data_IF_783977346811
#
_entry.id   IF_783977346811
#
_cell.length_a   1.000
_cell.length_b   1.000
_cell.length_c   1.000
_cell.angle_alpha   90.00
_cell.angle_beta   90.00
_cell.angle_gamma   90.00
#
_symmetry.space_group_name_H-M   'P 1'
#
loop_
_entity.id
_entity.type
_entity.pdbx_description
1 polymer ?
#
# COMPACT_ATOMS: atom_id res chain seq x y z
N UNK A 1 4.23 -18.23 12.61
CA UNK A 1 4.30 -17.53 10.77
C UNK A 1 3.72 -17.75 9.78
N UNK A 2 3.31 -19.27 9.33
CA UNK A 2 2.53 -19.64 8.76
C UNK A 2 1.11 -19.34 8.49
N UNK A 3 0.34 -19.10 9.97
CA UNK A 3 -0.67 -18.58 9.83
C UNK A 3 -1.16 -17.10 9.52
N UNK A 4 -0.02 -15.91 9.74
CA UNK A 4 0.41 -14.65 9.59
C UNK A 4 0.53 -14.47 7.62
N UNK A 5 0.48 -15.63 7.14
CA UNK A 5 1.18 -15.88 5.51
C UNK A 5 -0.23 -16.08 4.80
N UNK A 6 -0.88 -17.13 5.26
CA UNK A 6 -2.23 -17.83 5.34
C UNK A 6 -3.14 -16.92 5.21
N UNK A 7 -3.56 -16.30 6.14
CA UNK A 7 -4.37 -15.42 6.36
C UNK A 7 -4.40 -14.12 5.16
N UNK A 8 -5.82 -13.82 4.34
CA UNK A 8 -5.69 -12.64 3.47
C UNK A 8 -6.46 -11.53 4.50
N UNK A 9 -5.39 -10.48 4.04
CA UNK A 9 -5.50 -9.30 4.74
C UNK A 9 -7.01 -8.75 4.56
N UNK A 10 -7.84 -8.03 5.69
CA UNK A 10 -8.88 -7.84 5.19
C UNK A 10 -9.02 -6.24 4.22
N UNK A 11 -7.67 -5.72 4.01
CA UNK A 11 -8.03 -4.63 3.28
C UNK A 11 -8.46 -5.06 1.67
N UNK A 12 -7.91 -6.27 1.77
CA UNK A 12 -8.19 -6.69 0.39
C UNK A 12 -9.71 -7.41 -0.05
N UNK A 13 -10.19 -7.26 0.91
CA UNK A 13 -11.90 -7.30 0.52
C UNK A 13 -12.48 -6.43 -0.76
N UNK A 14 -13.20 -6.99 -1.44
CA UNK A 14 -14.28 -6.03 -2.00
C UNK A 14 -15.14 -5.30 -1.41
N UNK A 15 -15.19 -3.82 -1.94
CA UNK A 15 -16.34 -2.79 -0.95
C UNK A 15 -17.27 -2.76 -2.08
N UNK A 16 -18.73 -3.29 -2.09
CA UNK A 16 -19.55 -2.79 -3.43
C UNK A 16 -19.95 -1.73 -3.13
N UNK A 17 -19.95 -0.72 -1.71
CA UNK A 17 -20.05 -0.05 -1.14
C UNK A 17 -19.47 1.89 -1.53
N UNK A 18 -18.15 1.36 -2.26
CA UNK A 18 -16.59 2.08 -2.26
C UNK A 18 -16.77 2.47 -4.01
N UNK A 19 -16.76 3.83 -4.11
CA UNK A 19 -16.54 3.92 -5.27
C UNK A 19 -15.42 3.24 -5.88
N UNK A 20 -15.34 2.90 -6.87
CA UNK A 20 -14.66 1.72 -7.92
C UNK A 20 -12.99 2.57 -7.60
N UNK A 21 -12.32 3.34 -7.85
CA UNK A 21 -11.34 3.91 -8.25
C UNK A 21 -10.09 3.98 -6.64
N UNK A 22 -11.30 3.62 -5.62
CA UNK A 22 -10.50 3.58 -4.07
C UNK A 22 -10.73 2.35 -3.52
N UNK A 23 -9.36 1.73 -3.74
CA UNK A 23 -9.40 0.20 -3.21
C UNK A 23 -8.81 0.27 -2.01
N UNK A 24 -8.12 0.61 -1.02
CA UNK A 24 -7.95 0.64 0.22
C UNK A 24 -7.40 1.98 0.79
N UNK A 25 -7.38 2.08 2.28
CA UNK A 25 -7.23 3.38 2.76
C UNK A 25 -6.67 2.81 4.30
N UNK A 26 -5.54 3.37 4.78
CA UNK A 26 -4.77 3.56 6.08
C UNK A 26 -4.65 4.38 6.88
N UNK A 27 -4.55 4.50 7.94
CA UNK A 27 -4.16 5.61 9.02
C UNK A 27 -3.38 5.20 9.66
N UNK A 28 -2.49 6.21 10.21
CA UNK A 28 -1.21 6.05 11.19
C UNK A 28 -0.62 6.88 11.60
N UNK A 29 -0.80 6.55 13.37
CA UNK A 29 -0.46 7.46 14.42
C UNK A 29 1.10 7.24 15.09
N UNK A 30 1.69 8.58 14.64
CA UNK A 30 3.23 8.46 15.52
C UNK A 30 3.59 9.03 16.82
N UNK A 31 4.02 8.22 17.26
CA UNK A 31 3.98 8.38 19.12
C UNK A 31 5.44 8.34 19.32
N UNK A 32 5.99 9.07 20.28
CA UNK A 32 7.50 8.90 20.93
C UNK A 32 7.20 8.77 22.15
N UNK A 33 8.07 7.86 23.14
CA UNK A 33 7.99 8.17 25.13
C UNK A 33 9.06 8.91 25.27
N UNK A 34 7.86 10.28 26.65
CA UNK A 34 9.06 11.17 26.46
C UNK A 34 10.04 10.84 27.52
N UNK A 35 10.45 9.71 28.05
CA UNK A 35 11.55 9.17 28.85
C UNK A 35 12.10 8.65 27.81
N UNK A 36 12.70 8.34 26.72
CA UNK A 36 13.09 8.11 25.66
C UNK A 36 14.15 9.07 24.76
N UNK A 37 15.52 9.08 24.44
CA UNK A 37 15.75 9.72 23.77
C UNK A 37 15.13 9.64 22.24
N UNK A 38 14.91 10.64 21.21
CA UNK A 38 13.97 9.91 19.70
C UNK A 38 14.88 8.65 19.20
N UNK A 39 14.62 7.60 18.22
CA UNK A 39 14.87 6.67 17.23
C UNK A 39 16.02 6.56 16.94
N UNK A 40 16.56 7.40 16.49
CA UNK A 40 18.03 8.50 15.40
C UNK A 40 19.27 8.12 16.51
N UNK A 41 18.87 8.22 17.72
CA UNK A 41 19.92 8.55 18.95
C UNK A 41 19.64 7.72 19.90
N UNK A 42 18.98 6.81 19.51
CA UNK A 42 18.25 5.51 20.46
C UNK A 42 19.38 4.63 20.78
N UNK A 43 20.24 4.23 21.41
CA UNK A 43 21.12 2.96 21.71
C UNK A 43 20.15 1.82 21.92
N UNK A 44 20.90 0.17 21.66
CA UNK A 44 19.95 -0.80 21.90
C UNK A 44 19.77 -1.23 23.23
N UNK A 45 19.97 -0.63 23.87
CA UNK A 45 19.45 -0.97 25.34
C UNK A 45 18.31 -0.35 25.74
N UNK A 46 18.15 1.26 25.47
CA UNK A 46 16.77 1.82 24.99
C UNK A 46 15.88 1.03 24.33
N UNK A 47 16.21 0.74 23.18
CA UNK A 47 15.19 0.22 21.94
C UNK A 47 14.39 -1.11 22.79
N UNK A 48 15.24 -1.93 23.28
CA UNK A 48 15.20 -3.13 24.23
C UNK A 48 14.76 -2.87 25.02
N UNK A 49 14.34 -1.49 26.08
CA UNK A 49 13.54 -1.20 27.04
C UNK A 49 12.27 -0.89 26.79
N UNK A 50 12.23 -0.10 25.39
CA UNK A 50 10.75 0.57 25.29
C UNK A 50 10.09 -0.99 24.90
N UNK A 51 10.96 -1.95 23.69
CA UNK A 51 9.88 -3.23 23.05
C UNK A 51 9.92 -4.13 24.63
N UNK A 52 10.23 -3.91 25.94
CA UNK A 52 10.28 -5.03 26.86
C UNK A 52 8.79 -4.32 27.60
N UNK A 53 8.97 -2.72 27.94
CA UNK A 53 7.81 -1.84 28.01
C UNK A 53 6.31 -2.18 27.30
N UNK A 54 6.49 -2.07 26.31
CA UNK A 54 5.55 -2.15 25.24
C UNK A 54 5.31 -3.77 25.35
N UNK A 55 5.64 -4.97 25.71
CA UNK A 55 5.58 -6.42 25.93
C UNK A 55 4.71 -6.56 26.97
N UNK A 56 4.95 -6.01 28.10
CA UNK A 56 4.57 -5.81 29.23
C UNK A 56 2.92 -5.39 28.98
N UNK A 57 3.02 -4.33 28.88
CA UNK A 57 1.30 -3.49 28.72
C UNK A 57 0.46 -4.89 27.38
N UNK A 58 0.89 -5.39 26.66
CA UNK A 58 0.07 -6.64 26.18
C UNK A 58 -0.18 -7.61 26.72
N UNK A 59 0.49 -8.00 28.00
CA UNK A 59 0.07 -9.19 28.29
C UNK A 59 -0.55 -8.66 29.48
N UNK A 60 -0.60 -7.16 30.32
CA UNK A 60 -1.81 -6.82 30.94
C UNK A 60 -2.59 -6.16 30.99
N UNK A 61 -2.81 -6.34 29.33
CA UNK A 61 -4.53 -5.40 29.06
C UNK A 61 -5.13 -5.81 27.99
N UNK A 62 -6.19 -6.47 28.15
CA UNK A 62 -7.14 -7.45 26.73
C UNK A 62 -7.58 -6.26 26.00
N UNK A 63 -7.23 -4.91 26.08
CA UNK A 63 -7.16 -4.40 24.03
C UNK A 63 -6.70 -4.41 23.33
N UNK A 64 -5.85 -5.41 23.30
CA UNK A 64 -4.87 -5.87 22.19
C UNK A 64 -5.14 -7.50 22.44
N UNK A 65 -5.95 -8.11 22.88
CA UNK A 65 -6.29 -9.75 22.99
C UNK A 65 -6.11 -10.05 21.63
N UNK A 66 -6.76 -8.94 20.64
CA UNK A 66 -7.57 -10.13 19.13
C UNK A 66 -5.53 -10.08 18.03
N UNK A 67 -4.78 -10.22 18.76
CA UNK A 67 -3.54 -10.66 17.76
C UNK A 67 -2.46 -11.13 18.46
N UNK A 68 -1.16 -11.09 18.08
CA UNK A 68 0.14 -11.55 18.38
C UNK A 68 1.01 -10.73 18.32
N UNK A 69 2.20 -10.44 19.49
CA UNK A 69 3.56 -9.79 19.09
C UNK A 69 4.39 -10.44 18.39
N UNK A 70 5.35 -9.79 17.66
CA UNK A 70 6.24 -10.22 16.90
C UNK A 70 7.65 -10.03 17.36
N UNK A 71 8.67 -10.48 17.41
CA UNK A 71 9.87 -10.15 17.29
C UNK A 71 10.80 -9.77 15.74
N UNK A 72 10.74 -8.43 15.44
CA UNK A 72 11.64 -8.55 14.23
C UNK A 72 12.49 -8.49 13.93
N UNK A 73 13.06 -7.96 14.82
CA UNK A 73 14.70 -8.07 15.03
C UNK A 73 15.40 -9.90 14.98
N UNK A 74 14.36 -10.90 15.27
CA UNK A 74 14.41 -11.94 15.25
C UNK A 74 14.53 -13.35 13.70
N UNK A 75 13.63 -12.40 12.68
CA UNK A 75 13.03 -12.43 11.57
C UNK A 75 13.86 -12.69 10.14
N UNK A 76 13.64 -14.07 9.44
CA UNK A 76 14.51 -13.74 8.39
C UNK A 76 13.73 -12.78 7.40
N UNK A 77 15.08 -12.56 6.68
CA UNK A 77 14.67 -11.08 5.79
C UNK A 77 13.40 -11.74 4.62
N UNK A 78 13.24 -13.15 4.14
CA UNK A 78 11.80 -13.44 3.68
C UNK A 78 10.51 -12.75 4.27
N UNK A 79 10.46 -13.31 5.37
CA UNK A 79 9.19 -13.43 6.65
C UNK A 79 9.22 -11.90 6.41
N UNK A 80 10.27 -10.80 6.64
CA UNK A 80 9.99 -9.41 6.71
C UNK A 80 9.88 -9.11 5.58
N UNK A 81 9.98 -9.12 4.29
CA UNK A 81 9.80 -8.65 3.16
C UNK A 81 8.60 -9.07 2.63
N UNK A 82 7.51 -10.50 3.31
CA UNK A 82 6.68 -10.60 3.05
C UNK A 82 5.40 -9.98 3.63
N UNK A 83 6.03 -9.35 5.28
CA UNK A 83 5.43 -8.18 5.93
C UNK A 83 5.04 -7.14 5.38
N UNK A 84 6.32 -6.40 4.79
CA UNK A 84 6.33 -5.24 4.05
C UNK A 84 5.41 -5.34 2.87
N UNK A 85 5.05 -6.27 2.29
CA UNK A 85 4.29 -6.91 1.06
C UNK A 85 2.80 -6.68 1.69
N UNK A 86 2.52 -6.95 2.86
CA UNK A 86 1.65 -6.90 3.51
C UNK A 86 0.52 -5.88 3.98
N UNK A 87 2.28 -4.85 4.02
CA UNK A 87 1.94 -3.46 4.63
C UNK A 87 1.54 -3.97 6.36
N UNK A 88 2.24 -4.32 6.60
CA UNK A 88 2.33 -4.65 8.10
C UNK A 88 2.69 -4.16 8.86
N UNK A 89 4.25 -4.34 8.57
CA UNK A 89 5.60 -3.17 8.95
C UNK A 89 6.28 -2.30 7.70
N UNK A 90 6.96 -1.32 7.70
CA UNK A 90 7.20 -0.42 7.15
C UNK A 90 8.69 -0.76 6.24
N UNK A 91 8.95 -0.91 4.97
CA UNK A 91 10.43 -0.87 4.11
C UNK A 91 11.52 -0.65 5.43
N UNK A 92 11.48 0.90 5.87
CA UNK A 92 12.24 1.20 7.04
C UNK A 92 12.39 0.64 8.35
N UNK A 93 11.77 0.17 8.74
CA UNK A 93 11.62 -1.55 10.00
C UNK A 93 12.58 -2.65 9.07
N UNK A 94 12.67 -2.64 7.91
CA UNK A 94 12.95 -3.85 7.50
C UNK A 94 14.38 -3.82 7.00
N UNK A 95 14.88 -2.54 6.96
CA UNK A 95 16.30 -1.87 6.64
C UNK A 95 16.57 -1.52 7.72
N UNK A 96 16.53 -1.32 9.02
CA UNK A 96 16.42 -1.02 10.79
C UNK A 96 17.48 -2.34 10.88
N UNK A 97 18.28 -2.23 12.27
CA UNK A 97 18.93 -2.32 12.93
C UNK A 97 18.43 -2.46 14.33
N UNK A 98 18.82 -3.16 14.92
CA UNK A 98 18.35 -2.93 16.72
C UNK A 98 17.09 -3.90 16.97
N UNK A 99 16.90 -3.95 18.10
CA UNK A 99 15.45 -4.38 19.31
C UNK A 99 14.45 -3.72 18.48
N UNK A 100 13.78 -4.57 17.53
CA UNK A 100 12.40 -4.00 17.06
C UNK A 100 11.45 -4.91 17.13
N UNK A 101 9.99 -4.80 17.09
CA UNK A 101 8.49 -5.36 16.89
C UNK A 101 7.85 -5.36 16.77
N UNK A 102 6.67 -6.07 16.28
CA UNK A 102 5.34 -5.66 15.80
C UNK A 102 4.28 -6.33 16.21
N UNK A 103 2.88 -5.54 16.93
CA UNK A 103 2.36 -6.37 17.15
C UNK A 103 1.13 -5.91 15.97
N UNK A 104 0.40 -7.73 15.69
CA UNK A 104 -0.48 -7.80 14.45
C UNK A 104 -1.84 -8.12 14.71
N UNK A 105 -2.93 -7.71 14.34
CA UNK A 105 -4.22 -8.40 14.46
C UNK A 105 -4.57 -9.49 13.58
N UNK A 106 -5.29 -10.54 14.02
CA UNK A 106 -5.38 -11.75 13.07
C UNK A 106 -6.01 -11.92 11.87
N UNK A 107 -7.13 -9.91 11.98
CA UNK A 107 -7.37 -10.30 10.42
C UNK A 107 -6.61 -9.08 9.92
N UNK A 108 -4.91 -8.87 10.49
CA UNK A 108 -4.44 -8.19 9.41
C UNK A 108 -4.53 -6.32 9.08
N UNK A 109 -5.96 -6.16 10.03
CA UNK A 109 -6.60 -4.59 9.94
C UNK A 109 -5.21 -3.83 10.42
N UNK A 110 -5.10 -4.14 11.81
CA UNK A 110 -4.03 -3.29 12.60
C UNK A 110 -3.07 -3.94 12.54
N UNK A 111 -2.01 -3.04 13.08
CA UNK A 111 -0.43 -3.47 13.25
C UNK A 111 -0.30 -2.01 14.05
N UNK A 112 0.63 -2.22 14.78
CA UNK A 112 1.44 -1.53 16.06
C UNK A 112 2.91 -1.80 16.08
N UNK A 113 3.62 -0.89 15.25
CA UNK A 113 5.41 -1.37 14.96
C UNK A 113 5.81 -0.92 16.12
N UNK A 114 7.43 -1.24 17.09
CA UNK A 114 7.78 -0.96 17.76
C UNK A 114 9.19 -0.43 17.68
N UNK A 115 9.72 0.36 17.76
CA UNK A 115 11.16 0.93 17.00
C UNK A 115 11.20 1.27 15.79
N UNK A 116 9.79 1.53 14.94
CA UNK A 116 10.34 1.85 13.98
C UNK A 116 10.71 2.96 13.31
N UNK A 117 10.08 4.75 12.78
CA UNK A 117 10.67 5.38 12.54
C UNK A 117 10.20 6.12 14.04
N UNK A 118 9.51 5.93 14.67
CA UNK A 118 9.31 7.07 16.03
C UNK A 118 9.33 5.28 17.02
N UNK A 119 9.07 5.79 18.14
CA UNK A 119 9.07 4.41 18.97
C UNK A 119 7.86 3.83 19.16
N UNK A 120 6.81 4.18 18.52
CA UNK A 120 5.36 3.33 18.45
C UNK A 120 4.76 3.80 17.10
N UNK A 121 4.19 3.53 16.42
CA UNK A 121 3.47 3.84 14.85
C UNK A 121 2.06 2.76 15.18
N UNK A 122 1.31 3.04 15.20
CA UNK A 122 -0.12 2.48 15.24
C UNK A 122 -0.67 2.67 13.38
N UNK A 123 -0.71 1.72 13.27
CA UNK A 123 -0.97 1.83 11.71
C UNK A 123 -3.12 0.89 11.58
N UNK A 124 -3.84 1.56 10.90
CA UNK A 124 -5.00 0.75 10.78
C UNK A 124 -5.07 0.12 9.05
N UNK A 125 -5.18 -0.50 8.78
CA UNK A 125 -5.64 -0.21 7.16
C UNK A 125 -7.23 -1.32 6.61
N UNK A 126 -7.61 0.14 6.17
CA UNK A 126 -9.22 -0.51 5.58
C UNK A 126 -9.60 -0.77 4.04
N UNK A 127 -10.14 -1.77 4.02
CA UNK A 127 -10.63 -1.79 2.58
C UNK A 127 -11.65 -0.35 1.77
N UNK A 128 -11.18 -0.22 0.73
CA UNK A 128 -12.27 1.00 0.02
C UNK A 128 -11.73 2.31 0.95
N UNK A 129 -12.77 3.09 0.84
CA UNK A 129 -12.66 5.06 1.55
C UNK A 129 -13.18 5.23 2.98
N UNK A 130 -12.73 4.13 3.83
CA UNK A 130 -13.29 3.76 5.10
C UNK A 130 -11.80 4.93 5.91
N UNK A 131 -12.00 6.00 5.42
CA UNK A 131 -10.56 6.71 6.21
C UNK A 131 -11.12 7.00 7.35
N UNK A 132 -12.53 7.20 7.70
CA UNK A 132 -12.53 7.40 9.66
C UNK A 132 -12.79 6.32 10.20
N UNK A 133 -12.93 5.27 9.90
CA UNK A 133 -13.35 3.89 10.81
C UNK A 133 -11.81 3.44 10.72
N UNK A 134 -11.01 3.29 9.82
CA UNK A 134 -9.63 3.96 9.97
C UNK A 134 -8.70 4.20 11.23
N UNK A 135 -9.35 5.19 11.07
CA UNK A 135 -8.58 6.95 12.22
C UNK A 135 -9.24 5.93 13.74
N UNK A 136 -10.81 6.09 13.67
CA UNK A 136 -11.07 5.39 15.10
C UNK A 136 -10.75 3.81 15.48
N UNK A 137 -10.01 3.27 14.54
CA UNK A 137 -9.51 2.06 14.80
C UNK A 137 -8.39 1.93 15.72
N UNK A 138 -7.44 3.07 15.14
CA UNK A 138 -5.88 3.51 15.33
C UNK A 138 -5.99 4.50 16.44
N UNK A 139 -7.35 5.36 16.63
CA UNK A 139 -7.13 6.52 17.88
C UNK A 139 -7.31 5.68 19.11
N UNK A 140 -8.43 4.33 18.77
CA UNK A 140 -8.87 3.69 20.21
C UNK A 140 -7.22 2.88 20.89
N UNK A 141 -7.00 2.52 19.86
CA UNK A 141 -5.66 2.15 20.70
C UNK A 141 -4.67 3.23 21.29
N UNK A 142 -4.38 4.21 20.25
CA UNK A 142 -3.76 5.63 20.59
C UNK A 142 -3.95 5.75 22.12
N UNK A 143 -5.62 6.18 22.18
CA UNK A 143 -5.89 6.47 23.35
C UNK A 143 -5.49 5.37 25.08
N UNK A 144 -5.93 4.14 24.42
CA UNK A 144 -5.40 2.99 25.29
C UNK A 144 -3.98 3.25 26.04
N UNK A 145 -3.04 3.23 24.61
CA UNK A 145 -1.54 3.33 24.86
C UNK A 145 -1.02 4.68 25.88
N UNK A 146 -1.72 5.89 25.12
CA UNK A 146 -1.54 7.29 25.54
C UNK A 146 -1.70 7.53 27.73
N UNK A 147 -3.13 6.50 28.16
CA UNK A 147 -3.40 5.86 29.49
C UNK A 147 -1.89 5.31 30.45
N UNK A 148 -1.28 4.55 29.22
CA UNK A 148 -0.14 3.91 30.12
C UNK A 148 1.22 4.16 29.72
N UNK A 149 1.48 4.99 28.54
CA UNK A 149 2.37 5.43 28.14
C UNK A 149 2.45 7.20 28.04
N UNK A 150 3.58 7.55 28.48
CA UNK A 150 3.43 9.26 28.38
C UNK A 150 4.65 9.88 27.08
N UNK A 151 3.67 9.94 26.04
CA UNK A 151 4.30 10.53 24.82
C UNK A 151 4.42 11.62 24.98
N UNK A 152 5.56 12.24 23.99
CA UNK A 152 6.48 13.42 23.97
C UNK A 152 5.36 14.66 23.05
N UNK A 153 4.72 14.98 23.46
CA UNK A 153 3.59 15.86 23.50
C UNK A 153 3.88 17.96 23.82
N UNK A 154 4.19 18.59 22.91
CA UNK A 154 3.87 19.83 23.52
C UNK A 154 3.17 20.99 22.78
N UNK A 155 2.66 21.64 24.19
CA UNK A 155 1.22 22.42 23.83
C UNK A 155 0.94 22.80 22.81
N UNK A 156 2.31 23.29 22.15
CA UNK A 156 1.75 24.55 20.59
C UNK A 156 2.67 23.88 19.20
N UNK A 157 3.16 22.59 19.63
CA UNK A 157 3.73 21.45 18.03
C UNK A 157 2.58 20.68 18.19
N UNK A 158 1.94 19.89 19.29
CA UNK A 158 1.41 19.00 19.16
C UNK A 158 2.21 17.63 19.84
N UNK A 159 1.98 16.50 19.23
CA UNK A 159 3.00 15.26 19.18
C UNK A 159 4.59 15.59 18.63
N UNK A 160 5.51 14.89 19.17
CA UNK A 160 6.82 15.58 18.96
C UNK A 160 7.26 14.07 18.10
N UNK A 161 8.01 13.84 16.63
CA UNK A 161 7.85 12.39 16.01
C UNK A 161 9.54 13.01 15.32
N UNK A 162 9.85 11.69 14.90
CA UNK A 162 11.28 11.82 14.31
C UNK A 162 10.81 13.05 13.07
N UNK A 163 9.93 12.53 12.45
CA UNK A 163 9.89 13.19 11.10
C UNK A 163 9.14 14.97 11.22
N UNK A 164 9.67 16.16 11.11
CA UNK A 164 9.27 17.36 10.68
C UNK A 164 7.37 17.55 10.10
N UNK A 165 7.35 16.61 9.17
CA UNK A 165 6.25 16.67 8.51
C UNK A 165 5.17 15.61 9.61
N UNK A 166 5.49 15.11 10.24
CA UNK A 166 4.37 14.30 11.02
C UNK A 166 4.13 15.11 12.54
N UNK A 167 4.82 16.42 12.72
CA UNK A 167 4.83 16.92 13.81
C UNK A 167 3.20 17.64 13.95
N UNK A 168 2.59 17.92 15.00
CA UNK A 168 1.66 17.91 15.28
C UNK A 168 0.65 17.26 15.66
N UNK A 169 -0.42 16.64 14.86
CA UNK A 169 -1.09 15.06 14.93
C UNK A 169 -0.66 14.23 15.18
N UNK A 170 0.36 14.12 14.30
CA UNK A 170 1.26 12.86 14.32
C UNK A 170 0.35 11.68 13.19
N UNK A 171 -1.02 12.14 12.62
CA UNK A 171 -1.74 11.62 11.39
C UNK A 171 -1.09 11.24 10.22
N UNK A 172 -1.22 10.22 10.09
CA UNK A 172 -0.53 10.28 8.41
C UNK A 172 -1.95 8.96 7.72
N UNK A 173 -2.96 9.55 6.80
CA UNK A 173 -3.95 9.10 6.24
C UNK A 173 -3.33 8.60 4.51
N UNK A 174 -3.46 7.96 4.44
CA UNK A 174 -3.00 7.48 3.13
C UNK A 174 -4.45 6.48 1.92
N UNK A 175 -4.77 6.35 0.62
CA UNK A 175 -5.38 5.94 -0.04
C UNK A 175 -5.30 5.37 -1.42
N UNK A 176 -5.11 3.97 -1.20
CA UNK A 176 -4.98 3.24 -2.60
C UNK A 176 -5.81 3.56 -3.84
N UNK A 177 -5.34 4.23 -4.83
CA UNK A 177 -6.44 4.51 -5.75
C UNK A 177 -5.52 3.56 -7.15
N UNK A 178 -6.99 3.20 -8.42
CA UNK A 178 -6.50 2.79 -9.39
C UNK A 178 -7.29 3.43 -10.21
N UNK A 179 -6.64 4.43 -11.45
CA UNK A 179 -6.90 5.23 -11.67
C UNK A 179 -6.77 5.66 -13.55
N UNK A 180 -7.21 4.79 -14.01
CA UNK A 180 -6.86 4.43 -15.20
C UNK A 180 -7.68 5.43 -16.61
N UNK A 181 -8.33 5.61 -16.28
CA UNK A 181 -9.70 6.89 -17.18
C UNK A 181 -8.58 7.97 -17.00
N UNK A 182 -8.53 8.51 -15.94
CA UNK A 182 -7.43 9.99 -16.10
C UNK A 182 -5.95 9.80 -16.37
N UNK A 183 -5.32 8.82 -16.16
CA UNK A 183 -3.95 8.28 -17.11
C UNK A 183 -3.95 8.18 -18.58
N UNK A 184 -5.20 7.65 -19.18
CA UNK A 184 -5.00 7.78 -20.67
C UNK A 184 -5.55 8.71 -21.35
N UNK A 185 -6.64 9.49 -20.37
CA UNK A 185 -6.75 11.07 -20.52
C UNK A 185 -6.25 12.08 -20.63
N UNK A 186 -4.75 11.71 -19.61
CA UNK A 186 -3.92 12.49 -19.69
C UNK A 186 -4.21 13.70 -18.43
N UNK A 187 -5.06 13.17 -17.67
CA UNK A 187 -5.94 14.60 -16.82
C UNK A 187 -5.06 14.73 -15.48
N UNK A 188 -4.29 13.86 -15.33
CA UNK A 188 -3.61 13.70 -13.36
C UNK A 188 -2.91 15.02 -13.04
N UNK A 189 -2.66 15.60 -14.19
CA UNK A 189 -1.70 17.19 -14.10
C UNK A 189 -2.80 18.35 -13.17
N UNK A 190 -4.12 18.21 -13.72
CA UNK A 190 -4.98 19.31 -13.54
C UNK A 190 -5.31 18.50 -11.97
N UNK A 191 -5.74 17.41 -12.09
CA UNK A 191 -5.90 16.98 -10.50
C UNK A 191 -5.14 16.67 -9.64
N UNK A 192 -3.88 17.19 -9.53
CA UNK A 192 -2.77 17.24 -8.60
C UNK A 192 -2.31 18.74 -8.14
N UNK A 193 -2.83 19.67 -8.91
CA UNK A 193 -2.88 20.95 -8.46
C UNK A 193 -3.97 21.23 -7.96
N UNK A 194 -5.08 20.40 -7.94
CA UNK A 194 -6.18 20.85 -7.32
C UNK A 194 -6.05 20.19 -5.91
N UNK A 195 -5.56 18.70 -5.95
CA UNK A 195 -4.95 18.36 -4.46
C UNK A 195 -4.06 18.88 -4.01
N UNK A 196 -3.06 19.75 -4.39
CA UNK A 196 -1.95 20.35 -3.69
C UNK A 196 -2.72 21.72 -2.92
N UNK A 197 -3.64 22.19 -3.42
CA UNK A 197 -3.94 23.35 -2.49
C UNK A 197 -4.91 22.61 -1.39
N UNK A 198 -5.72 21.46 -1.14
CA UNK A 198 -5.77 21.15 0.08
C UNK A 198 -4.80 20.52 0.68
N UNK A 199 -3.34 20.53 0.84
CA UNK A 199 -2.60 20.16 1.20
C UNK A 199 -2.55 18.28 1.66
N UNK A 200 -2.80 17.83 0.26
CA UNK A 200 -2.89 16.80 -0.33
C UNK A 200 -2.03 16.34 -1.07
N UNK A 201 -0.77 15.21 -1.49
CA UNK A 201 -0.34 14.53 -2.25
C UNK A 201 -0.76 13.39 -2.91
N UNK A 202 -0.81 13.58 -4.46
CA UNK A 202 -0.92 11.97 -5.39
C UNK A 202 0.43 11.65 -5.92
N UNK A 203 0.86 10.95 -5.37
CA UNK A 203 2.20 10.06 -6.30
C UNK A 203 2.12 8.47 -6.68
N UNK A 204 2.66 8.04 -7.61
CA UNK A 204 2.49 7.03 -8.59
C UNK A 204 2.73 5.56 -7.45
N UNK A 205 2.59 4.38 -7.60
CA UNK A 205 3.02 3.22 -7.01
C UNK A 205 3.61 2.68 -7.56
N UNK A 206 4.55 2.84 -7.19
CA UNK A 206 5.96 1.22 -8.19
C UNK A 206 6.34 0.25 -7.14
N UNK A 207 6.10 -1.20 -7.46
CA UNK A 207 6.50 -2.46 -6.82
C UNK A 207 7.32 -2.84 -6.77
N UNK A 208 8.31 -3.18 -6.20
CA UNK A 208 9.64 -3.34 -5.96
C UNK A 208 10.12 -3.39 -4.73
N UNK A 209 11.25 -4.14 -4.81
CA UNK A 209 12.31 -4.10 -3.18
C UNK A 209 12.86 -2.91 -3.54
N UNK A 210 13.27 -1.64 -3.13
CA UNK A 210 14.13 -0.85 -3.26
C UNK A 210 15.66 -0.90 -3.04
N UNK A 211 16.00 -2.46 -2.34
CA UNK A 211 17.01 -2.28 -2.41
C UNK A 211 17.59 -3.32 -3.39
N UNK A 212 16.69 -3.85 -4.22
CA UNK A 212 16.86 -4.30 -5.77
C UNK A 212 17.09 -3.24 -6.54
N UNK A 213 18.41 -3.31 -7.31
CA UNK A 213 18.55 -2.13 -8.25
C UNK A 213 17.60 -2.74 -9.07
N UNK A 214 16.59 -1.84 -10.12
CA UNK A 214 16.00 -1.96 -11.20
C UNK A 214 16.81 -2.79 -11.79
N UNK A 215 16.49 -3.92 -12.43
CA UNK A 215 17.09 -4.75 -13.57
C UNK A 215 17.40 -3.87 -14.84
N UNK A 216 18.45 -3.85 -14.99
CA UNK A 216 18.91 -2.88 -16.40
C UNK A 216 17.73 -3.51 -17.11
N UNK A 217 17.47 -2.83 -18.52
CA UNK A 217 15.93 -2.82 -19.09
C UNK A 217 16.60 -4.59 -20.10
N UNK A 218 17.82 -4.68 -19.91
CA UNK A 218 18.49 -5.85 -20.59
C UNK A 218 17.88 -7.11 -20.07
N UNK A 219 17.03 -7.25 -18.86
CA UNK A 219 16.34 -8.48 -18.45
C UNK A 219 14.95 -8.23 -18.69
N UNK A 220 14.47 -7.59 -19.12
CA UNK A 220 13.42 -7.60 -19.81
C UNK A 220 12.90 -8.71 -20.64
N UNK A 221 12.11 -9.76 -20.39
CA UNK A 221 12.22 -11.13 -21.31
C UNK A 221 11.63 -10.52 -22.52
N UNK A 222 12.21 -11.16 -23.52
CA UNK A 222 11.55 -10.40 -25.25
C UNK A 222 10.62 -10.89 -25.26
N UNK A 223 9.94 -9.96 -25.78
CA UNK A 223 8.03 -10.08 -26.08
C UNK A 223 7.62 -9.09 -25.54
N UNK A 224 7.67 -8.50 -24.39
CA UNK A 224 7.18 -7.17 -24.10
C UNK A 224 7.14 -6.13 -24.53
N UNK A 225 7.36 -5.80 -25.59
CA UNK A 225 7.26 -4.63 -26.73
C UNK A 225 6.02 -5.14 -27.52
N UNK A 226 5.28 -5.28 -27.43
CA UNK A 226 3.93 -5.46 -28.14
C UNK A 226 2.73 -4.72 -27.51
N UNK A 227 2.73 -3.13 -28.09
CA UNK A 227 1.76 -2.24 -27.96
C UNK A 227 1.05 -1.95 -26.61
N UNK A 228 1.14 -2.52 -25.34
CA UNK A 228 1.10 -1.60 -24.26
C UNK A 228 1.86 -1.11 -23.46
N UNK A 229 3.40 -1.43 -23.82
CA UNK A 229 4.52 -1.07 -23.40
C UNK A 229 4.81 0.62 -23.97
N UNK A 230 4.15 1.11 -24.63
CA UNK A 230 4.69 2.47 -25.39
C UNK A 230 3.82 3.78 -24.58
N UNK A 231 3.51 3.72 -22.85
CA UNK A 231 3.55 4.75 -21.69
C UNK A 231 4.41 4.74 -20.80
N UNK A 232 5.10 4.21 -20.79
CA UNK A 232 6.08 3.96 -19.84
C UNK A 232 7.25 4.26 -20.24
N UNK A 233 8.05 5.17 -20.63
CA UNK A 233 9.32 5.15 -20.46
C UNK A 233 10.55 4.72 -19.40
N UNK A 234 11.69 3.50 -19.56
CA UNK A 234 12.69 3.12 -18.93
C UNK A 234 12.78 4.19 -17.52
N UNK A 235 13.03 5.30 -17.90
CA UNK A 235 13.85 6.71 -17.20
C UNK A 235 13.43 6.66 -15.74
N UNK A 236 12.81 6.08 -15.16
CA UNK A 236 12.44 6.43 -13.96
C UNK A 236 12.97 5.83 -12.45
N UNK A 237 14.20 4.86 -12.79
CA UNK A 237 14.66 3.76 -11.99
C UNK A 237 15.55 4.88 -10.56
N UNK A 238 15.51 6.47 -10.99
CA UNK A 238 15.90 7.21 -9.59
C UNK A 238 15.83 8.10 -8.85
N UNK A 239 14.05 7.99 -9.21
CA UNK A 239 13.36 8.66 -8.29
C UNK A 239 12.40 7.68 -7.40
N UNK A 240 12.59 6.44 -6.84
CA UNK A 240 11.83 6.14 -6.13
C UNK A 240 12.04 6.51 -4.10
N UNK A 241 11.09 7.42 -4.26
CA UNK A 241 10.70 7.69 -2.47
C UNK A 241 9.77 6.78 -1.90
N UNK A 242 10.45 6.54 -0.79
CA UNK A 242 9.62 5.36 0.17
C UNK A 242 9.18 6.53 0.60
N UNK A 243 7.28 6.55 1.10
CA UNK A 243 7.29 7.87 1.86
C UNK A 243 7.43 7.65 3.02
N UNK A 244 6.69 8.50 4.15
CA UNK A 244 7.08 8.06 5.49
C UNK A 244 6.57 7.00 6.02
N UNK A 245 5.95 6.57 4.86
CA UNK A 245 4.72 4.95 5.75
C UNK A 245 5.30 4.25 5.30
N UNK A 246 6.75 3.96 4.60
CA UNK A 246 7.44 2.59 3.90
C UNK A 246 6.68 2.09 2.52
N UNK A 247 5.59 2.80 1.84
CA UNK A 247 5.88 2.69 0.75
C UNK A 247 6.23 2.98 -0.73
N UNK A 248 6.52 2.63 -1.34
CA UNK A 248 7.21 3.06 -2.47
C UNK A 248 6.12 4.11 -3.51
N UNK A 249 6.77 5.14 -3.31
CA UNK A 249 6.01 6.14 -4.49
C UNK A 249 6.88 6.70 -5.38
N UNK A 250 6.29 7.18 -6.25
CA UNK A 250 7.44 7.38 -7.11
C UNK A 250 5.93 8.88 -7.88
N UNK A 251 7.07 10.29 -8.28
CA UNK A 251 6.11 11.03 -9.71
C UNK A 251 5.07 10.21 -10.14
N UNK A 252 4.01 11.20 -10.63
CA UNK A 252 3.00 10.65 -11.34
C UNK A 252 3.14 9.80 -12.71
N UNK A 253 3.89 10.08 -13.47
CA UNK A 253 4.79 9.69 -14.39
C UNK A 253 4.83 7.97 -14.60
N UNK A 254 5.33 7.68 -13.23
CA UNK A 254 6.12 6.50 -12.86
C UNK A 254 5.42 5.12 -12.28
N UNK A 255 3.96 5.27 -12.36
CA UNK A 255 3.06 4.69 -11.89
C UNK A 255 2.98 3.35 -12.29
N UNK A 256 2.72 2.01 -11.53
CA UNK A 256 3.15 0.98 -12.40
C UNK A 256 1.16 0.22 -11.97
N UNK A 257 0.66 -0.20 -13.05
CA UNK A 257 -0.70 -0.58 -12.74
C UNK A 257 -2.23 0.37 -12.94
N UNK A 258 -1.42 1.73 -12.95
CA UNK A 258 -2.32 2.85 -13.07
C UNK A 258 -2.50 3.07 -11.42
N UNK A 259 -2.11 2.57 -10.64
CA UNK A 259 -1.93 2.81 -9.35
C UNK A 259 -1.64 3.71 -8.72
N UNK A 260 -2.33 4.52 -7.45
CA UNK A 260 -1.75 5.71 -7.24
C UNK A 260 -2.06 6.05 -5.58
N UNK A 261 -0.95 6.89 -4.75
CA UNK A 261 -1.62 7.32 -3.31
C UNK A 261 -1.64 8.27 -3.38
N UNK A 262 -2.76 8.56 -2.82
CA UNK A 262 -3.18 10.12 -1.85
C UNK A 262 -2.63 9.85 -0.47
N UNK A 263 -2.18 10.78 -0.40
CA UNK A 263 -1.32 11.13 1.36
C UNK A 263 -1.84 12.77 1.84
N UNK A 264 -2.20 12.91 2.90
CA UNK A 264 -2.09 14.56 3.42
C UNK A 264 -0.56 14.73 3.65
N UNK A 265 -0.02 15.61 3.64
CA UNK A 265 1.04 16.86 3.14
C UNK A 265 1.13 16.94 4.97
N UNK A 266 0.47 17.74 5.42
CA UNK A 266 0.19 18.48 6.79
C UNK A 266 -0.34 17.85 7.70
N UNK A 267 0.27 17.89 9.02
CA UNK A 267 -0.16 17.57 10.56
C UNK A 267 -0.42 18.81 11.31
N UNK A 268 0.53 19.67 11.43
CA UNK A 268 0.95 21.07 12.01
C UNK A 268 0.04 21.90 11.60
N UNK A 269 -0.71 22.26 12.36
CA UNK A 269 -1.90 23.69 11.95
C UNK A 269 -3.41 23.19 12.07
N UNK A 270 -3.56 21.59 11.85
CA UNK A 270 -4.48 21.03 10.99
C UNK A 270 -5.03 19.65 12.54
N UNK A 271 -6.20 20.09 12.67
CA UNK A 271 -7.08 18.90 13.32
C UNK A 271 -6.99 17.71 12.89
N UNK A 272 -7.55 16.33 13.09
CA UNK A 272 -7.16 15.03 12.89
C UNK A 272 -8.63 15.01 11.88
N UNK A 273 -9.64 15.84 12.49
CA UNK A 273 -11.08 16.10 11.73
C UNK A 273 -10.94 16.47 10.50
N UNK A 274 -9.78 17.41 10.85
CA UNK A 274 -10.10 18.39 8.80
C UNK A 274 -9.09 17.33 8.36
N UNK A 275 -7.90 17.10 8.52
CA UNK A 275 -7.37 16.15 7.66
C UNK A 275 -8.55 15.20 6.84
N UNK A 276 -9.33 14.40 7.74
CA UNK A 276 -10.03 13.67 7.56
C UNK A 276 -11.29 14.13 6.41
N UNK A 277 -11.48 15.16 6.84
CA UNK A 277 -12.58 15.76 5.79
C UNK A 277 -11.88 16.13 4.58
N UNK A 278 -10.99 17.13 4.71
CA UNK A 278 -10.23 16.91 3.54
C UNK A 278 -10.01 15.68 2.61
N UNK A 279 -9.50 14.84 3.42
CA UNK A 279 -9.24 13.53 2.50
C UNK A 279 -10.45 13.01 1.68
N UNK A 280 -11.83 13.22 2.19
CA UNK A 280 -13.01 12.52 2.11
C UNK A 280 -13.35 13.43 1.06
N UNK A 281 -13.37 14.43 1.05
CA UNK A 281 -13.61 15.24 0.19
C UNK A 281 -12.97 15.02 -1.45
N UNK A 282 -11.48 15.09 -1.67
CA UNK A 282 -10.76 14.99 -2.03
C UNK A 282 -10.69 13.27 -2.67
N UNK A 283 -11.22 12.32 -1.96
CA UNK A 283 -12.17 11.14 -2.45
C UNK A 283 -13.13 10.98 -3.36
N UNK A 284 -14.09 12.21 -3.15
CA UNK A 284 -15.30 12.34 -3.52
C UNK A 284 -14.85 12.69 -5.22
N UNK A 285 -14.19 13.89 -5.06
CA UNK A 285 -13.85 15.00 -6.36
C UNK A 285 -13.02 13.27 -7.06
N UNK A 286 -11.68 12.68 -6.67
CA UNK A 286 -11.10 11.84 -7.39
C UNK A 286 -12.56 11.09 -8.08
N UNK A 287 -12.87 9.85 -7.29
CA UNK A 287 -13.84 9.46 -8.13
C UNK A 287 -14.85 9.75 -9.12
N UNK A 288 -15.80 10.63 -8.83
CA UNK A 288 -16.50 11.59 -10.11
C UNK A 288 -15.01 11.80 -11.04
N UNK A 289 -14.26 12.61 -11.42
CA UNK A 289 -12.89 12.86 -12.06
C UNK A 289 -12.90 11.27 -13.10
N UNK A 290 -12.49 10.68 -12.00
CA UNK A 290 -12.30 9.17 -13.09
C UNK A 290 -13.26 8.41 -13.47
N UNK A 291 -14.45 8.67 -12.77
CA UNK A 291 -15.60 8.30 -13.63
C UNK A 291 -15.94 8.94 -15.10
N UNK A 292 -15.93 10.24 -14.88
CA UNK A 292 -16.27 11.04 -16.09
C UNK A 292 -14.94 11.02 -16.76
N UNK A 293 -13.66 10.53 -16.55
CA UNK A 293 -12.73 10.25 -17.97
C UNK A 293 -12.88 8.84 -18.41
N UNK A 294 -13.18 8.30 -17.70
CA UNK A 294 -13.59 6.31 -18.35
C UNK A 294 -14.39 6.40 -19.17
N UNK A 295 -16.26 7.40 -18.80
CA UNK A 295 -17.10 7.52 -20.01
C UNK A 295 -16.33 8.57 -21.09
N UNK A 296 -15.75 9.57 -21.22
CA UNK A 296 -14.99 10.26 -22.00
C UNK A 296 -14.07 9.48 -22.70
N UNK A 297 -13.34 8.31 -22.11
CA UNK A 297 -12.46 7.38 -22.82
C UNK A 297 -13.35 6.79 -23.76
N UNK A 298 -14.03 6.20 -23.28
CA UNK A 298 -15.04 5.41 -24.01
C UNK A 298 -15.79 5.76 -25.34
N UNK A 299 -16.20 6.81 -25.16
CA UNK A 299 -16.33 7.46 -26.13
C UNK A 299 -16.11 8.37 -27.49
N UNK A 300 -15.08 8.33 -26.66
CA UNK A 300 -13.61 9.02 -27.68
C UNK A 300 -12.92 8.18 -28.02
N UNK A 301 -12.28 7.18 -27.43
CA UNK A 301 -11.43 5.96 -28.20
C UNK A 301 -11.75 4.50 -27.58
N UNK A 302 -12.96 4.41 -27.87
CA UNK A 302 -13.88 3.36 -26.90
C UNK A 302 -12.84 1.87 -28.12
N UNK A 303 -12.83 1.72 -29.19
CA UNK A 303 -12.72 0.60 -30.14
C UNK A 303 -10.79 0.14 -30.10
N UNK A 304 -10.48 1.68 -29.43
CA UNK A 304 -9.28 1.71 -29.09
C UNK A 304 -8.42 0.53 -27.89
N UNK A 305 -9.38 1.15 -26.46
CA UNK A 305 -9.86 0.85 -25.37
C UNK A 305 -10.45 -0.70 -25.22
N UNK A 306 -11.19 -1.16 -25.91
CA UNK A 306 -11.71 -2.61 -25.94
C UNK A 306 -10.69 -3.43 -26.48
N UNK A 307 -9.70 -3.44 -27.72
CA UNK A 307 -8.83 -4.02 -28.49
C UNK A 307 -7.02 -3.70 -27.16
N UNK A 308 -7.36 -2.96 -26.10
CA UNK A 308 -6.32 -2.81 -25.31
C UNK A 308 -6.39 -3.75 -24.54
N UNK A 309 -7.85 -4.23 -24.11
CA UNK A 309 -8.65 -4.69 -22.72
C UNK A 309 -8.52 -6.30 -23.21
N UNK A 310 -8.83 -6.22 -24.42
CA UNK A 310 -8.76 -7.99 -25.35
C UNK A 310 -7.47 -8.07 -25.70
N UNK A 311 -6.57 -7.46 -26.00
CA UNK A 311 -5.05 -8.09 -25.71
C UNK A 311 -4.53 -8.49 -24.20
N UNK A 312 -4.93 -7.44 -23.11
CA UNK A 312 -4.63 -7.95 -21.95
C UNK A 312 -4.82 -9.14 -21.58
N UNK A 313 -6.46 -9.53 -21.66
CA UNK A 313 -7.03 -10.69 -21.11
C UNK A 313 -6.05 -11.98 -21.65
N UNK A 314 -6.26 -11.71 -23.00
CA UNK A 314 -5.22 -12.64 -24.21
C UNK A 314 -3.78 -13.22 -23.58
N UNK A 315 -3.24 -12.20 -23.31
CA UNK A 315 -1.90 -12.16 -22.56
C UNK A 315 -1.87 -13.02 -21.09
N UNK A 316 -2.66 -12.21 -20.73
CA UNK A 316 -2.94 -12.72 -19.08
C UNK A 316 -3.39 -14.40 -18.80
N UNK A 317 -4.22 -14.76 -19.85
CA UNK A 317 -4.93 -15.86 -19.79
C UNK A 317 -3.63 -16.96 -20.44
N UNK A 318 -2.84 -16.56 -21.47
CA UNK A 318 -1.49 -17.07 -22.37
C UNK A 318 -0.35 -17.37 -21.75
N UNK A 319 -0.12 -15.92 -21.14
CA UNK A 319 1.58 -16.14 -20.99
C UNK A 319 2.18 -17.50 -20.01
N UNK A 320 3.27 -17.34 -20.30
CA UNK A 320 3.95 -18.67 -19.47
C UNK A 320 4.97 -18.25 -18.43
N UNK A 321 5.55 -16.69 -18.86
CA UNK A 321 6.38 -15.95 -18.13
C UNK A 321 5.42 -13.90 -17.63
N UNK A 322 5.52 -14.11 -16.79
CA UNK A 322 4.78 -12.09 -16.44
C UNK A 322 6.19 -11.49 -15.00
N UNK A 323 6.62 -10.40 -15.91
CA UNK A 323 7.46 -9.38 -14.97
C UNK A 323 6.46 -9.09 -14.03
N UNK A 324 7.08 -8.07 -13.09
CA UNK A 324 5.86 -7.74 -11.85
C UNK A 324 5.35 -6.51 -12.49
N UNK A 325 5.84 -5.75 -13.49
CA UNK A 325 5.17 -4.63 -14.09
C UNK A 325 4.22 -4.84 -15.25
N UNK A 326 4.25 -5.72 -15.82
CA UNK A 326 3.40 -6.53 -16.53
C UNK A 326 1.99 -6.72 -16.01
N UNK A 327 2.60 -7.67 -14.74
CA UNK A 327 1.47 -8.54 -14.36
C UNK A 327 0.52 -6.93 -13.62
N UNK A 328 1.26 -6.44 -13.05
CA UNK A 328 0.29 -4.88 -12.74
C UNK A 328 -0.34 -4.14 -13.73
N UNK A 329 0.11 -4.06 -14.90
CA UNK A 329 -0.62 -3.43 -16.08
C UNK A 329 -1.51 -4.33 -16.40
N UNK A 330 -1.35 -5.27 -16.37
CA UNK A 330 -2.52 -6.78 -17.16
C UNK A 330 -3.35 -6.35 -15.71
N UNK A 331 -3.48 -6.97 -14.35
CA UNK A 331 -4.48 -6.53 -13.69
C UNK A 331 -5.03 -5.17 -13.74
N UNK A 332 -4.81 -3.92 -13.83
CA UNK A 332 -5.20 -3.02 -14.23
C UNK A 332 -6.15 -2.90 -15.13
N UNK A 333 -6.05 -3.50 -16.38
CA UNK A 333 -7.11 -3.66 -17.83
C UNK A 333 -7.74 -4.35 -17.36
N UNK A 334 -7.94 -5.94 -16.54
CA UNK A 334 -8.49 -6.92 -16.20
C UNK A 334 -9.53 -6.28 -14.95
N UNK A 335 -9.12 -5.40 -14.03
CA UNK A 335 -10.09 -4.61 -13.10
C UNK A 335 -11.08 -3.19 -13.95
N UNK A 336 -10.21 -2.99 -14.85
CA UNK A 336 -10.82 -2.15 -16.01
C UNK A 336 -11.89 -2.22 -16.77
N UNK A 337 -11.91 -3.51 -17.46
CA UNK A 337 -13.03 -4.67 -17.99
C UNK A 337 -14.04 -5.03 -17.40
N UNK A 338 -13.81 -5.87 -16.15
CA UNK A 338 -14.90 -6.02 -14.86
C UNK A 338 -15.82 -4.82 -15.09
N UNK A 339 -14.91 -3.66 -14.12
CA UNK A 339 -15.61 -2.41 -13.77
C UNK A 339 -16.42 -1.85 -14.73
N UNK A 340 -16.50 -2.43 -16.06
CA UNK A 340 -17.20 -1.13 -17.32
C UNK A 340 -18.04 -2.63 -18.05
N UNK A 341 -17.93 -3.70 -17.26
CA UNK A 341 -18.83 -4.48 -17.50
C UNK A 341 -18.57 -5.11 -18.92
N UNK A 342 -17.43 -5.54 -19.50
CA UNK A 342 -16.87 -5.62 -20.33
C UNK A 342 -16.33 -7.41 -20.31
N UNK A 343 -16.26 -8.20 -19.04
CA UNK A 343 -16.13 -9.42 -18.41
C UNK A 343 -17.11 -9.96 -17.85
N UNK A 344 -17.30 -11.08 -17.48
CA UNK A 344 -18.11 -11.54 -16.36
C UNK A 344 -17.53 -13.06 -15.95
N UNK A 345 -18.01 -13.26 -14.64
CA UNK A 345 -17.87 -14.46 -13.92
C UNK A 345 -16.11 -14.28 -13.40
N UNK A 346 -15.74 -13.10 -13.27
CA UNK A 346 -14.55 -13.00 -11.99
C UNK A 346 -14.99 -12.56 -10.83
N UNK A 347 -13.97 -12.90 -10.30
CA UNK A 347 -14.13 -12.90 -8.20
C UNK A 347 -13.42 -11.69 -8.50
N UNK A 348 -13.91 -10.33 -7.82
CA UNK A 348 -13.15 -9.19 -7.72
C UNK A 348 -12.54 -9.69 -6.12
N UNK A 349 -12.96 -10.31 -5.15
CA UNK A 349 -11.86 -10.62 -4.22
C UNK A 349 -10.55 -11.38 -4.76
N UNK A 350 -10.40 -12.48 -5.46
CA UNK A 350 -9.70 -13.04 -6.43
C UNK A 350 -8.60 -11.54 -7.25
N UNK A 351 -9.13 -10.87 -7.60
CA UNK A 351 -8.48 -9.75 -8.34
C UNK A 351 -7.89 -8.81 -7.40
N UNK A 352 -8.27 -8.65 -6.44
CA UNK A 352 -7.39 -7.78 -5.17
C UNK A 352 -6.34 -8.61 -4.86
N UNK A 353 -6.73 -9.75 -4.08
CA UNK A 353 -5.58 -10.57 -3.64
C UNK A 353 -4.89 -10.95 -4.73
N UNK A 354 -4.77 -11.09 -5.83
CA UNK A 354 -3.57 -11.02 -6.71
C UNK A 354 -2.79 -9.75 -6.88
N UNK A 355 -2.68 -8.86 -6.36
CA UNK A 355 -2.00 -7.25 -6.18
C UNK A 355 -1.19 -8.18 -5.37
N UNK A 356 -1.25 -8.87 -4.17
CA UNK A 356 -0.54 -8.75 -2.95
C UNK A 356 0.02 -10.44 -3.27
N UNK A 357 -0.36 -11.59 -4.27
CA UNK A 357 -0.13 -13.00 -4.28
C UNK A 357 0.87 -12.71 -5.12
N UNK A 358 1.18 -11.85 -6.28
CA UNK A 358 1.96 -11.83 -7.44
C UNK A 358 3.73 -11.12 -7.09
N UNK A 359 3.39 -10.93 -5.58
CA UNK A 359 4.38 -10.20 -5.20
C UNK A 359 6.14 -11.45 -4.63
N UNK A 360 7.05 -10.74 -5.26
CA UNK A 360 8.43 -11.95 -5.03
C UNK A 360 7.99 -12.25 -3.52
N UNK A 361 8.16 -11.55 -2.34
CA UNK A 361 8.15 -12.76 -1.40
C UNK A 361 7.08 -13.52 -1.01
N UNK A 362 5.80 -13.02 -1.42
CA UNK A 362 4.64 -13.95 -1.05
C UNK A 362 4.79 -15.18 -2.27
N UNK A 363 5.10 -14.97 -3.28
CA UNK A 363 5.49 -16.22 -4.07
C UNK A 363 6.40 -17.34 -3.63
N UNK A 364 7.40 -17.04 -2.84
CA UNK A 364 8.55 -17.46 -2.03
C UNK A 364 8.22 -18.32 -1.04
N UNK A 365 7.04 -17.52 -0.51
CA UNK A 365 6.73 -17.70 1.19
C UNK A 365 5.31 -18.56 0.66
N UNK A 366 4.48 -18.34 0.02
CA UNK A 366 3.43 -19.35 0.07
C UNK A 366 3.33 -20.75 -0.83
N UNK A 367 4.93 -20.13 -1.85
CA UNK A 367 4.41 -21.60 -3.12
C UNK A 367 5.80 -21.70 -3.01
N UNK A 368 6.69 -21.95 -1.89
CA UNK A 368 7.87 -22.11 -2.14
C UNK A 368 8.75 -21.96 -3.33
N UNK A 369 8.16 -20.78 -4.33
CA UNK A 369 9.05 -20.59 -5.22
C UNK A 369 10.59 -20.08 -5.48
N UNK A 370 11.12 -20.36 -6.33
CA UNK A 370 12.99 -19.91 -5.75
C UNK A 370 12.60 -18.57 -6.25
N UNK A 371 13.79 -17.93 -5.85
CA UNK A 371 14.03 -16.29 -5.88
C UNK A 371 14.18 -15.96 -7.36
N UNK A 372 14.60 -16.88 -8.18
CA UNK A 372 15.24 -16.23 -9.30
C UNK A 372 14.12 -16.05 -10.26
N UNK A 373 14.52 -14.83 -10.83
CA UNK A 373 13.32 -13.99 -11.37
C UNK A 373 12.01 -14.58 -12.40
N UNK A 374 13.45 -15.77 -12.95
CA UNK A 374 12.64 -16.61 -14.22
C UNK A 374 11.05 -17.24 -13.22
N UNK A 375 11.81 -17.91 -12.16
CA UNK A 375 10.83 -18.87 -11.44
C UNK A 375 9.34 -17.98 -10.44
N UNK A 376 9.51 -16.64 -10.63
CA UNK A 376 9.02 -16.06 -9.90
C UNK A 376 7.94 -15.81 -10.94
N UNK A 377 8.69 -15.48 -12.37
CA UNK A 377 7.56 -14.69 -13.69
C UNK A 377 6.76 -15.86 -14.09
N UNK A 378 7.25 -17.38 -13.98
CA UNK A 378 5.99 -18.19 -14.62
C UNK A 378 5.21 -18.88 -12.81
N UNK A 379 5.15 -18.35 -11.65
CA UNK A 379 4.29 -18.22 -11.02
C UNK A 379 3.32 -17.43 -11.13
N UNK A 380 3.62 -15.75 -11.11
CA UNK A 380 2.87 -14.74 -11.56
C UNK A 380 1.89 -15.20 -12.61
N UNK A 381 2.49 -15.85 -14.08
CA UNK A 381 1.95 -15.94 -15.21
C UNK A 381 0.56 -17.35 -14.75
N UNK A 382 1.20 -18.37 -13.78
CA UNK A 382 0.14 -19.51 -13.26
C UNK A 382 -0.56 -18.73 -12.44
N UNK A 383 -0.55 -17.81 -11.84
CA UNK A 383 -2.09 -16.74 -11.15
C UNK A 383 -2.97 -16.35 -11.88
N UNK A 384 -2.15 -15.87 -12.96
CA UNK A 384 -2.97 -14.86 -13.98
C UNK A 384 -4.18 -15.57 -14.35
N UNK A 385 -3.16 -16.97 -15.15
CA UNK A 385 -4.81 -18.09 -16.13
C UNK A 385 -5.25 -18.59 -14.92
N UNK A 386 -5.18 -18.69 -13.76
CA UNK A 386 -6.42 -19.65 -12.93
C UNK A 386 -7.15 -18.55 -12.33
N UNK A 387 -6.88 -17.34 -12.26
CA UNK A 387 -7.85 -15.96 -12.15
C UNK A 387 -8.91 -16.03 -13.50
N UNK A 388 -8.21 -15.95 -14.40
CA UNK A 388 -8.98 -15.84 -15.67
C UNK A 388 -9.52 -17.18 -16.42
N UNK A 389 -9.59 -18.70 -15.27
CA UNK A 389 -10.22 -19.43 -15.93
C UNK A 389 -11.54 -19.47 -15.40
N UNK A 390 -12.56 -19.85 -16.39
CA UNK A 390 -14.27 -19.58 -15.78
C UNK A 390 -14.77 -18.05 -16.15
N UNK A 391 -13.59 -17.37 -16.55
CA UNK A 391 -14.36 -15.97 -16.97
C UNK A 391 -15.09 -15.54 -18.43
N UNK A 392 -16.05 -15.22 -19.06
CA UNK A 392 -15.97 -14.90 -20.40
C UNK A 392 -15.78 -13.10 -20.46
N UNK A 393 -16.06 -13.13 -21.92
CA UNK A 393 -15.77 -11.73 -22.70
C UNK A 393 -16.95 -11.06 -23.26
N UNK A 394 -17.60 -10.21 -22.88
CA UNK A 394 -18.91 -10.07 -23.38
C UNK A 394 -18.50 -8.98 -24.83
#
# INVERSE_FOLDING_TARGET
>A
MEQLTSTIPEWLAAQPDSPEPIMACQCVLARNIRDFVFPECCIDDERRAIETRFRSLLKNNSFMAGGDYYVVSDMDNLTMRCLAERRLITYEMLCANGPRGVYITYNQSLAVMVNACDHVAIRSIMPGGKVREAWEQANRVDDALGNLLDFSYHERLGYLTRSLRMVGTGMKVSVLLHLPGLVMMRLLHDLEAGLSKQHLQLSGVVVGDPRVPATPANDALPGTAYGLAAVVEPAVCQCLYVDMLGNLTAPLAATTGNLFILVNQDTLGLSESEILFHMKQALDEIAEREEDARRKLMRERGATLLDSIGRALGLAGSARLLGMGEALLLASFIRLAETQGHMTGLDRNALNRLLLECQGAHLQVMRGTPPEARSLATERAALFRRLLSGTAIN
#
